data_IF_414059226326
#
_entry.id   IF_414059226326
#
_cell.length_a   1.000
_cell.length_b   1.000
_cell.length_c   1.000
_cell.angle_alpha   90.00
_cell.angle_beta   90.00
_cell.angle_gamma   90.00
#
_symmetry.space_group_name_H-M   'P 1'
#
loop_
_entity.id
_entity.type
_entity.pdbx_description
1 polymer ?
#
# COMPACT_ATOMS: atom_id res chain seq x y z
N UNK A 1 -7.98 -3.16 15.90
CA UNK A 1 -7.49 -2.27 14.76
C UNK A 1 -8.18 -2.99 13.18
N UNK A 2 -7.93 -4.54 12.96
CA UNK A 2 -8.32 -4.89 11.92
C UNK A 2 -9.75 -5.46 12.13
N UNK A 3 -10.41 -5.73 13.56
CA UNK A 3 -11.86 -6.24 13.50
C UNK A 3 -12.50 -5.16 13.81
N UNK A 4 -12.18 -4.10 14.22
CA UNK A 4 -13.46 -3.01 13.24
C UNK A 4 -13.57 -2.64 12.28
N UNK A 5 -14.47 -2.18 11.97
CA UNK A 5 -15.06 -1.83 10.64
C UNK A 5 -15.93 -0.63 10.69
N UNK A 6 -14.95 0.49 9.73
CA UNK A 6 -15.67 1.98 9.63
C UNK A 6 -16.23 1.82 8.37
N UNK A 7 -17.56 2.05 8.88
CA UNK A 7 -18.60 3.01 7.55
C UNK A 7 -19.04 3.98 7.60
N UNK A 8 -19.03 4.98 6.45
CA UNK A 8 -19.63 6.01 6.01
C UNK A 8 -20.92 5.64 4.58
N UNK A 9 -22.10 6.83 5.65
CA UNK A 9 -23.24 6.32 3.99
C UNK A 9 -23.55 7.66 4.27
N UNK A 10 -23.64 8.10 2.81
CA UNK A 10 -24.41 9.42 2.63
C UNK A 10 -25.79 9.34 2.02
N UNK A 11 -26.42 10.49 2.42
CA UNK A 11 -27.61 11.20 1.65
C UNK A 11 -28.41 9.93 2.08
N UNK A 12 -28.73 9.26 2.58
CA UNK A 12 -29.11 8.15 2.67
C UNK A 12 -29.28 6.79 1.97
N UNK A 13 -28.07 6.76 1.25
CA UNK A 13 -27.34 5.75 0.91
C UNK A 13 -27.66 4.22 1.46
N UNK A 14 -27.62 2.99 1.13
CA UNK A 14 -27.65 1.81 1.59
C UNK A 14 -26.35 1.19 1.53
N UNK A 15 -25.79 1.27 0.54
CA UNK A 15 -24.07 1.23 0.47
C UNK A 15 -23.27 1.99 0.94
N UNK A 16 -22.52 1.87 1.90
CA UNK A 16 -21.46 2.51 2.42
C UNK A 16 -20.36 2.94 1.26
N UNK A 17 -19.99 4.69 0.85
CA UNK A 17 -19.23 5.14 0.01
C UNK A 17 -17.24 4.59 0.95
N UNK A 18 -17.54 4.72 2.32
CA UNK A 18 -16.31 4.34 3.11
C UNK A 18 -16.72 2.74 3.52
N UNK A 19 -15.92 2.24 3.28
CA UNK A 19 -15.62 0.62 4.27
C UNK A 19 -14.44 0.02 3.87
N UNK A 20 -13.65 -0.12 5.22
CA UNK A 20 -12.31 0.23 5.54
C UNK A 20 -12.14 -0.38 6.73
N UNK A 21 -11.29 -0.87 7.39
CA UNK A 21 -10.59 -1.51 8.73
C UNK A 21 -10.28 -0.53 9.49
N UNK A 22 -10.68 -0.17 10.84
CA UNK A 22 -10.69 0.91 11.29
C UNK A 22 -9.33 1.24 11.45
N UNK A 23 -8.24 0.86 12.06
CA UNK A 23 -7.02 1.37 11.82
C UNK A 23 -6.07 1.27 10.37
N UNK A 24 -6.64 0.86 9.52
CA UNK A 24 -6.23 0.81 8.01
C UNK A 24 -6.67 2.28 7.71
N UNK A 25 -7.61 2.57 7.91
CA UNK A 25 -8.35 3.98 7.52
C UNK A 25 -7.85 5.26 7.78
N UNK A 26 -6.70 4.97 8.93
CA UNK A 26 -5.65 6.18 9.66
C UNK A 26 -4.17 5.32 9.21
N UNK A 27 -4.04 4.78 8.31
CA UNK A 27 -2.83 4.78 8.07
C UNK A 27 -1.78 3.79 9.09
N UNK A 28 -2.99 3.40 9.52
CA UNK A 28 -1.78 2.16 10.78
C UNK A 28 -1.97 0.99 10.44
N UNK A 29 -0.59 0.73 9.61
CA UNK A 29 -0.26 -0.92 9.44
C UNK A 29 -0.33 -1.84 10.39
N UNK A 30 -0.55 -3.58 9.40
CA UNK A 30 -0.98 -4.60 9.81
C UNK A 30 -1.48 -4.24 11.62
N UNK A 31 -2.02 -3.96 12.08
CA UNK A 31 -3.15 -3.86 12.96
C UNK A 31 -2.47 -3.25 14.42
N UNK A 32 -0.75 -2.72 14.09
CA UNK A 32 0.19 -2.38 14.60
C UNK A 32 0.35 -0.84 14.85
N UNK A 33 -0.21 -0.39 16.26
CA UNK A 33 -0.01 1.00 16.08
C UNK A 33 1.48 1.88 15.97
N UNK A 34 1.54 2.62 14.89
CA UNK A 34 2.79 3.52 13.87
C UNK A 34 2.71 5.02 14.48
N UNK A 35 3.41 5.29 14.99
CA UNK A 35 3.62 6.69 15.15
C UNK A 35 3.21 7.69 14.07
N UNK A 36 2.44 8.49 13.52
CA UNK A 36 3.38 9.49 12.26
C UNK A 36 2.20 10.43 12.20
N UNK A 37 2.44 11.49 11.59
CA UNK A 37 1.44 12.79 11.11
C UNK A 37 1.87 13.36 9.75
N UNK A 38 0.43 12.96 9.02
CA UNK A 38 0.24 13.39 7.60
C UNK A 38 -0.21 14.95 7.81
N UNK A 39 -0.96 15.76 6.79
CA UNK A 39 -1.87 16.42 6.87
C UNK A 39 -3.50 16.07 7.36
N UNK A 40 -3.97 15.46 5.81
CA UNK A 40 -5.27 14.57 6.07
C UNK A 40 -5.74 13.62 7.35
N UNK A 41 -4.29 12.60 7.75
CA UNK A 41 -4.59 11.55 8.74
C UNK A 41 -3.32 11.79 9.41
N UNK A 42 -3.29 11.49 10.44
CA UNK A 42 -2.54 11.35 11.79
C UNK A 42 -3.08 9.52 12.91
N UNK A 43 -1.47 9.76 13.35
CA UNK A 43 -1.83 8.84 14.22
C UNK A 43 -0.59 9.35 15.93
N UNK A 44 -1.30 9.33 16.39
CA UNK A 44 -0.73 10.05 17.52
C UNK A 44 -1.14 9.65 19.25
N UNK A 45 -0.27 9.08 19.90
CA UNK A 45 -0.44 9.07 21.59
C UNK A 45 -1.30 8.20 21.64
N UNK A 46 -2.30 6.98 20.55
CA UNK A 46 -3.41 6.35 20.43
C UNK A 46 -4.46 7.39 19.67
N UNK A 47 -4.11 8.29 19.56
CA UNK A 47 -5.63 9.09 19.00
C UNK A 47 -5.45 9.00 16.99
N UNK A 48 -6.61 8.75 16.77
CA UNK A 48 -6.97 8.76 15.38
C UNK A 48 -7.58 10.01 14.55
N UNK A 49 -6.87 10.52 13.84
CA UNK A 49 -7.34 12.21 13.51
C UNK A 49 -7.30 11.60 11.93
N UNK A 50 -8.93 12.02 11.66
CA UNK A 50 -9.22 12.41 10.07
C UNK A 50 -9.39 14.11 10.03
N UNK A 51 -8.97 14.86 8.59
CA UNK A 51 -8.75 15.85 8.15
C UNK A 51 -9.27 16.29 6.95
N UNK A 52 -9.72 14.93 6.59
CA UNK A 52 -10.56 14.86 4.55
C UNK A 52 -11.49 15.76 5.04
N UNK A 53 -12.11 16.90 4.22
CA UNK A 53 -13.23 17.08 4.16
C UNK A 53 -14.44 16.26 3.48
N UNK A 54 -15.38 15.92 4.31
CA UNK A 54 -16.50 15.09 3.83
C UNK A 54 -18.13 15.69 3.88
N UNK A 55 -18.37 15.90 2.31
CA UNK A 55 -19.23 17.00 2.12
C UNK A 55 -20.64 16.09 1.73
N UNK A 56 -21.68 16.08 2.54
CA UNK A 56 -23.02 15.44 2.65
C UNK A 56 -23.97 16.61 2.37
N UNK A 57 -25.21 16.08 2.13
CA UNK A 57 -26.11 17.41 1.53
C UNK A 57 -27.36 16.62 2.29
N UNK A 58 -27.80 15.51 2.12
CA UNK A 58 -29.18 15.52 3.65
C UNK A 58 -28.87 14.45 4.62
N UNK A 59 -27.94 13.97 4.84
CA UNK A 59 -27.39 13.15 6.22
C UNK A 59 -25.78 12.20 6.07
N UNK A 60 -25.42 12.12 7.29
CA UNK A 60 -24.28 11.18 7.09
C UNK A 60 -24.99 10.19 8.42
N UNK A 61 -24.63 8.81 8.10
CA UNK A 61 -24.43 8.17 9.00
C UNK A 61 -22.90 7.15 9.33
N UNK A 62 -22.45 7.25 10.20
CA UNK A 62 -21.18 6.49 10.64
C UNK A 62 -21.15 5.42 11.78
N UNK A 63 -21.15 4.17 11.15
CA UNK A 63 -20.45 3.28 11.53
C UNK A 63 -19.62 2.30 11.89
N UNK A 64 -19.30 1.85 13.36
CA UNK A 64 -18.25 1.29 13.84
C UNK A 64 -18.72 -0.44 13.99
N UNK A 65 -18.40 -1.31 13.41
CA UNK A 65 -18.72 -2.88 13.88
C UNK A 65 -17.92 -3.21 14.52
N UNK A 66 -17.89 -4.15 15.43
CA UNK A 66 -16.46 -4.85 16.53
C UNK A 66 -17.38 -6.23 15.66
N UNK A 67 -15.93 -6.81 14.63
CA UNK A 67 -16.22 -7.95 14.87
C UNK A 67 -15.22 -9.07 15.48
N UNK A 68 -14.86 -8.54 16.80
CA UNK A 68 -13.57 -9.68 17.30
C UNK A 68 -14.66 -10.35 18.36
N UNK A 69 -13.76 -11.56 18.79
CA UNK A 69 -14.53 -12.55 19.66
C UNK A 69 -14.57 -11.14 20.96
N UNK A 70 -13.96 -10.33 21.42
CA UNK A 70 -13.98 -9.84 22.55
C UNK A 70 -14.74 -8.79 22.55
N UNK A 71 -15.16 -7.93 23.42
CA UNK A 71 -15.91 -6.23 23.35
C UNK A 71 -14.55 -5.34 23.48
N UNK A 72 -15.20 -4.20 22.59
CA UNK A 72 -14.30 -3.27 22.86
C UNK A 72 -14.29 -2.69 23.85
N UNK A 73 -13.72 -2.15 24.96
CA UNK A 73 -13.93 -1.71 26.50
C UNK A 73 -14.34 -0.71 26.27
N UNK A 74 -13.37 0.22 25.46
CA UNK A 74 -13.43 1.80 25.68
C UNK A 74 -13.63 2.02 24.20
N UNK A 75 -14.53 3.12 23.70
CA UNK A 75 -14.52 3.79 22.33
C UNK A 75 -14.58 4.81 22.20
N UNK A 76 -13.65 5.77 21.88
CA UNK A 76 -13.46 7.40 22.55
C UNK A 76 -13.40 7.92 20.82
N UNK A 77 -14.59 8.88 20.87
CA UNK A 77 -14.56 9.56 19.18
C UNK A 77 -15.24 11.05 19.30
N UNK A 78 -14.84 11.92 18.49
CA UNK A 78 -15.58 12.98 18.00
C UNK A 78 -15.40 13.24 16.82
N UNK A 79 -16.74 13.95 16.80
CA UNK A 79 -16.96 14.26 15.28
C UNK A 79 -17.19 15.55 15.02
N UNK A 80 -15.96 16.30 14.54
CA UNK A 80 -16.64 18.03 13.96
C UNK A 80 -17.34 17.93 12.75
N UNK A 81 -18.28 19.21 12.23
CA UNK A 81 -18.96 19.73 11.33
C UNK A 81 -19.60 20.31 11.18
N UNK A 82 -19.28 21.19 9.84
CA UNK A 82 -20.05 22.55 10.15
C UNK A 82 -21.45 22.52 9.33
N UNK A 83 -22.23 23.25 10.11
CA UNK A 83 -24.02 22.87 9.17
C UNK A 83 -23.67 24.34 8.50
N UNK A 84 -23.78 23.89 6.95
CA UNK A 84 -24.10 25.45 6.22
C UNK A 84 -25.60 25.63 5.88
N UNK A 85 -25.83 26.97 5.03
CA UNK A 85 -27.31 26.69 4.73
C UNK A 85 -27.06 26.52 3.19
N UNK A 86 -25.96 26.16 2.36
CA UNK A 86 -25.70 25.76 1.29
C UNK A 86 -24.41 24.78 1.26
N UNK A 87 -24.77 23.53 0.86
CA UNK A 87 -23.49 22.59 0.25
C UNK A 87 -23.49 22.24 -0.90
N UNK A 88 -22.90 22.97 -1.80
CA UNK A 88 -23.03 22.99 -3.15
C UNK A 88 -22.02 21.83 -3.20
N UNK A 89 -21.43 21.24 -3.09
CA UNK A 89 -20.30 20.38 -3.17
C UNK A 89 -21.29 18.86 -3.66
N UNK A 90 -21.53 18.35 -5.03
CA UNK A 90 -21.57 17.11 -5.40
C UNK A 90 -21.05 15.80 -5.04
N UNK A 91 -19.84 16.14 -4.96
CA UNK A 91 -19.27 15.58 -4.73
C UNK A 91 -19.20 14.73 -3.04
N UNK A 92 -19.00 13.32 -3.28
CA UNK A 92 -18.68 12.52 -2.00
C UNK A 92 -17.78 12.10 -1.49
N UNK A 93 -17.06 11.85 -0.27
CA UNK A 93 -15.64 11.33 0.30
C UNK A 93 -16.06 9.72 0.28
N UNK A 94 -14.70 9.03 -0.62
CA UNK A 94 -14.73 7.53 -0.56
C UNK A 94 -13.70 6.95 0.13
N UNK A 95 -13.80 5.73 0.73
CA UNK A 95 -12.38 4.82 1.03
C UNK A 95 -12.68 3.65 0.80
N UNK A 96 -11.55 2.66 0.37
CA UNK A 96 -12.15 1.73 0.38
C UNK A 96 -10.52 0.45 0.49
N UNK A 97 -10.70 -0.14 1.85
CA UNK A 97 -9.37 -1.37 1.96
C UNK A 97 -9.48 -2.13 0.50
N UNK A 98 -8.38 -2.62 0.30
CA UNK A 98 -7.85 -3.99 -0.44
C UNK A 98 -6.30 -4.94 -0.05
N UNK A 99 -6.95 -5.94 0.00
CA UNK A 99 -5.60 -6.71 -0.19
C UNK A 99 -5.60 -7.98 -1.24
N UNK A 100 -4.34 -8.23 -1.45
CA UNK A 100 -3.92 -9.34 -2.26
C UNK A 100 -2.45 -10.00 -1.71
N UNK A 101 -2.48 -11.64 -0.92
CA UNK A 101 -1.69 -12.12 -0.28
C UNK A 101 -1.86 -13.64 -1.14
N UNK A 102 -0.75 -14.13 -1.53
CA UNK A 102 0.21 -13.44 -2.25
C UNK A 102 -0.30 -12.28 -3.76
N UNK A 103 -0.04 -11.38 -4.39
CA UNK A 103 -0.05 -10.88 -5.14
C UNK A 103 0.00 -11.91 -6.32
N UNK A 104 -0.45 -11.48 -7.24
CA UNK A 104 -0.45 -12.02 -9.01
C UNK A 104 0.59 -12.39 -9.64
N UNK A 105 1.44 -13.39 -10.09
CA UNK A 105 2.33 -13.34 -10.95
C UNK A 105 1.83 -12.53 -12.50
N UNK A 106 3.00 -11.61 -13.10
CA UNK A 106 2.67 -11.07 -14.19
C UNK A 106 1.05 -9.74 -14.10
N UNK A 107 0.53 -9.75 -12.92
CA UNK A 107 -0.78 -9.07 -12.88
C UNK A 107 -0.13 -8.12 -11.74
N UNK A 108 -0.53 -6.43 -12.46
CA UNK A 108 -0.67 -5.36 -10.99
C UNK A 108 -1.64 -5.44 -9.62
N UNK A 109 -1.10 -4.86 -8.78
CA UNK A 109 -2.35 -4.63 -7.71
C UNK A 109 -3.29 -3.74 -8.00
N UNK A 110 -4.15 -3.94 -8.24
CA UNK A 110 -5.38 -3.36 -8.23
C UNK A 110 -5.58 -1.96 -6.56
N UNK A 111 -5.03 -0.82 -6.66
CA UNK A 111 -5.46 -0.19 -5.41
C UNK A 111 -6.85 0.32 -5.52
N UNK A 112 -7.51 0.73 -6.97
CA UNK A 112 -8.74 1.45 -6.77
C UNK A 112 -9.23 1.11 -8.30
N UNK A 113 -10.40 0.92 -8.72
CA UNK A 113 -11.38 0.94 -10.10
C UNK A 113 -12.94 1.47 -9.62
N UNK A 114 -12.56 2.63 -10.15
CA UNK A 114 -14.17 3.29 -9.86
C UNK A 114 -14.84 4.16 -10.96
N UNK A 115 -16.07 4.26 -11.33
CA UNK A 115 -16.93 5.17 -12.25
C UNK A 115 -17.21 6.39 -11.38
N UNK A 116 -17.49 7.36 -12.43
CA UNK A 116 -18.07 8.19 -12.19
C UNK A 116 -17.51 9.37 -12.36
N UNK A 117 -17.77 11.08 -11.98
CA UNK A 117 -16.73 12.27 -12.37
C UNK A 117 -16.03 12.50 -10.36
N UNK A 118 -14.74 12.69 -10.56
CA UNK A 118 -14.75 12.83 -9.04
C UNK A 118 -13.01 13.44 -9.44
N UNK A 119 -12.38 12.79 -8.38
CA UNK A 119 -10.51 12.55 -8.05
C UNK A 119 -10.44 12.35 -7.35
N UNK A 120 -9.03 11.31 -7.67
CA UNK A 120 -7.86 10.67 -6.68
C UNK A 120 -7.26 11.55 -5.36
N UNK A 121 -7.70 11.26 -4.31
CA UNK A 121 -7.15 11.81 -3.11
C UNK A 121 -5.82 11.40 -2.84
N UNK A 122 -5.51 10.24 -2.52
CA UNK A 122 -4.09 9.21 -2.70
C UNK A 122 -4.24 8.34 -2.05
N UNK A 123 -3.37 7.46 -1.22
CA UNK A 123 -3.60 6.00 -0.41
C UNK A 123 -2.21 6.00 0.28
N UNK A 124 -3.20 5.09 1.34
CA UNK A 124 -1.63 4.21 2.03
C UNK A 124 -1.61 2.69 1.55
N UNK A 125 0.13 2.23 0.89
CA UNK A 125 -0.03 1.08 0.82
C UNK A 125 0.96 0.54 1.90
N UNK A 126 0.66 -0.89 1.92
CA UNK A 126 1.06 -1.81 3.09
C UNK A 126 2.00 -2.92 1.86
N UNK A 127 3.19 -2.86 1.99
CA UNK A 127 3.78 -4.05 1.12
C UNK A 127 4.55 -4.95 2.19
N UNK A 128 4.47 -6.45 2.44
CA UNK A 128 5.31 -7.09 2.72
C UNK A 128 5.27 -8.50 2.03
N UNK A 129 6.88 -8.63 1.79
CA UNK A 129 7.76 -9.78 0.85
C UNK A 129 7.19 -10.91 1.22
N UNK A 130 6.77 -11.90 0.85
CA UNK A 130 6.42 -13.45 1.23
C UNK A 130 7.13 -14.12 0.12
N UNK A 131 7.43 -15.44 0.67
CA UNK A 131 8.31 -16.68 0.09
C UNK A 131 9.85 -16.06 0.21
N UNK A 132 10.33 -17.04 -0.24
CA UNK A 132 11.97 -17.36 -0.37
C UNK A 132 13.02 -16.42 -1.23
N UNK A 133 13.23 -15.27 -0.83
CA UNK A 133 14.07 -14.12 -1.55
C UNK A 133 15.48 -14.82 -1.30
N UNK A 134 16.15 -15.73 -1.01
CA UNK A 134 17.21 -16.76 -0.99
C UNK A 134 17.01 -17.81 -1.49
N UNK A 135 16.39 -17.92 -2.62
CA UNK A 135 16.13 -19.63 -3.45
C UNK A 135 16.75 -18.97 -4.45
N UNK A 136 17.89 -20.53 -4.44
CA UNK A 136 18.65 -20.42 -5.52
C UNK A 136 18.12 -21.08 -6.66
N UNK A 137 16.69 -21.70 -6.95
CA UNK A 137 16.33 -22.15 -7.97
C UNK A 137 16.14 -20.74 -8.84
N UNK A 138 15.18 -20.13 -8.39
CA UNK A 138 14.78 -18.94 -8.63
C UNK A 138 16.22 -17.91 -9.10
N UNK A 139 16.82 -18.23 -8.68
CA UNK A 139 18.44 -16.86 -8.63
C UNK A 139 18.70 -17.33 -9.72
N UNK A 140 18.95 -18.68 -9.79
CA UNK A 140 20.04 -19.21 -10.94
C UNK A 140 18.49 -19.26 -12.56
N UNK A 141 17.25 -19.47 -12.91
CA UNK A 141 16.43 -19.44 -13.16
C UNK A 141 16.57 -17.57 -13.73
N UNK A 142 16.64 -17.17 -13.06
CA UNK A 142 17.17 -15.24 -13.51
C UNK A 142 18.21 -15.36 -14.23
N UNK A 143 19.29 -15.32 -13.33
CA UNK A 143 20.09 -15.20 -14.68
C UNK A 143 20.64 -16.42 -15.95
N UNK A 144 19.67 -17.13 -16.27
CA UNK A 144 19.30 -18.09 -17.13
C UNK A 144 18.70 -16.90 -18.03
N UNK A 145 17.94 -16.27 -17.71
CA UNK A 145 16.51 -15.49 -18.29
C UNK A 145 17.06 -14.20 -19.05
N UNK A 146 17.78 -13.53 -18.17
CA UNK A 146 17.94 -12.42 -18.14
C UNK A 146 19.74 -12.16 -18.87
N UNK A 147 20.49 -13.12 -18.91
CA UNK A 147 22.08 -13.62 -19.34
C UNK A 147 23.19 -12.42 -18.37
N UNK A 148 22.15 -12.14 -17.21
CA UNK A 148 23.13 -10.97 -16.28
C UNK A 148 23.71 -11.56 -14.95
N UNK A 149 24.02 -12.22 -14.17
CA UNK A 149 24.19 -12.39 -12.95
C UNK A 149 24.10 -11.65 -12.12
N UNK A 150 23.80 -10.48 -12.20
CA UNK A 150 22.94 -9.24 -11.00
C UNK A 150 21.78 -9.51 -10.64
N UNK A 151 20.64 -10.61 -11.64
CA UNK A 151 19.50 -10.39 -11.66
C UNK A 151 19.45 -11.88 -10.44
N UNK A 152 20.33 -12.67 -10.24
CA UNK A 152 20.36 -13.78 -9.04
C UNK A 152 20.36 -12.76 -7.38
N UNK A 153 20.19 -11.75 -7.65
CA UNK A 153 19.81 -10.70 -6.53
C UNK A 153 18.91 -9.62 -6.67
N UNK A 154 18.93 -8.78 -8.07
CA UNK A 154 17.61 -8.04 -8.30
C UNK A 154 16.45 -8.87 -8.93
N UNK A 155 15.02 -8.68 -9.16
CA UNK A 155 15.08 -7.28 -7.87
C UNK A 155 15.05 -7.66 -6.65
N UNK A 156 14.87 -8.82 -6.31
CA UNK A 156 14.37 -9.06 -4.64
C UNK A 156 15.03 -8.67 -3.86
N UNK A 157 16.22 -7.86 -3.68
CA UNK A 157 16.68 -6.77 -2.97
C UNK A 157 16.52 -6.89 -1.07
N UNK A 158 16.77 -8.01 -1.16
CA UNK A 158 17.47 -8.61 0.25
C UNK A 158 15.50 -8.31 1.05
N UNK A 159 14.77 -8.94 0.05
CA UNK A 159 13.37 -9.03 0.44
C UNK A 159 12.59 -7.48 -0.02
N UNK A 160 12.88 -6.32 -0.55
CA UNK A 160 12.87 -5.21 -0.53
C UNK A 160 11.83 -4.93 -2.64
N UNK A 161 12.49 -6.00 -3.48
CA UNK A 161 12.12 -6.05 -4.93
C UNK A 161 10.74 -5.65 -4.83
N UNK A 162 9.85 -5.70 -4.17
CA UNK A 162 8.37 -4.96 -4.36
C UNK A 162 8.58 -3.63 -4.50
N UNK A 163 9.61 -2.87 -3.95
CA UNK A 163 9.64 -1.59 -4.52
C UNK A 163 10.17 -0.87 -5.77
N UNK A 164 10.79 -1.71 -6.51
CA UNK A 164 10.88 -1.49 -7.55
C UNK A 164 9.68 -1.46 -8.96
N UNK A 165 8.36 -2.20 -8.06
CA UNK A 165 7.34 -1.80 -9.23
C UNK A 165 6.60 -0.41 -9.51
N UNK A 166 5.95 -0.16 -10.79
CA UNK A 166 5.86 0.83 -10.93
C UNK A 166 4.29 1.32 -10.46
N UNK A 167 3.35 2.90 -10.63
CA UNK A 167 2.45 2.76 -10.75
C UNK A 167 2.06 3.47 -11.85
N UNK A 168 0.44 3.04 -12.08
CA UNK A 168 0.16 3.04 -13.84
C UNK A 168 -1.19 3.40 -13.38
N UNK A 169 -1.72 4.73 -13.93
CA UNK A 169 -2.59 4.83 -12.92
C UNK A 169 -3.56 5.61 -14.83
N UNK A 170 -4.65 5.00 -15.07
CA UNK A 170 -5.68 5.17 -16.27
C UNK A 170 -6.70 6.19 -15.77
N UNK A 171 -6.73 6.88 -16.46
CA UNK A 171 -8.43 8.07 -16.31
C UNK A 171 -8.88 7.72 -17.70
N UNK A 172 -10.37 7.75 -17.29
CA UNK A 172 -11.40 7.67 -18.68
C UNK A 172 -11.47 6.85 -19.56
N UNK A 173 -10.85 5.61 -18.72
CA UNK A 173 -10.88 4.07 -20.05
C UNK A 173 -9.59 4.61 -21.18
N UNK A 174 -8.46 5.00 -20.32
CA UNK A 174 -7.51 5.04 -22.17
C UNK A 174 -6.81 3.66 -21.61
N UNK A 175 -6.19 4.08 -23.39
CA UNK A 175 -5.31 2.72 -23.21
C UNK A 175 -4.05 2.57 -22.82
N UNK A 176 -3.62 3.18 -22.36
CA UNK A 176 -2.22 3.64 -21.80
C UNK A 176 -2.36 4.69 -20.85
N UNK A 177 -1.38 4.59 -19.34
CA UNK A 177 -1.77 5.04 -18.33
C UNK A 177 -1.20 6.44 -18.47
N UNK A 178 -2.63 7.76 -18.27
CA UNK A 178 -2.08 9.00 -18.16
C UNK A 178 -0.75 9.35 -17.33
N UNK A 179 -0.67 8.63 -16.29
CA UNK A 179 0.18 8.82 -15.23
C UNK A 179 1.68 7.30 -15.02
N UNK A 180 2.24 6.86 -16.32
CA UNK A 180 3.47 6.20 -15.83
C UNK A 180 4.11 5.96 -14.81
N UNK A 181 4.42 5.34 -14.07
CA UNK A 181 5.41 5.77 -12.73
C UNK A 181 6.79 5.35 -13.43
N UNK A 182 7.82 4.91 -11.85
CA UNK A 182 9.34 4.58 -12.20
C UNK A 182 9.58 3.69 -10.96
N UNK A 183 8.96 3.90 -10.12
CA UNK A 183 9.20 3.03 -8.91
C UNK A 183 7.83 3.08 -7.61
N UNK A 184 7.95 2.09 -7.06
CA UNK A 184 6.62 2.13 -5.25
C UNK A 184 7.25 3.24 -4.54
N UNK A 185 8.45 3.55 -4.52
CA UNK A 185 9.12 4.21 -3.67
C UNK A 185 8.92 5.99 -4.17
N UNK A 186 9.44 5.86 -5.56
CA UNK A 186 9.27 6.84 -6.33
C UNK A 186 7.56 7.85 -6.13
N UNK A 187 6.62 6.94 -6.57
CA UNK A 187 5.59 7.28 -6.73
C UNK A 187 5.30 7.89 -5.11
N UNK A 188 5.64 7.61 -3.91
CA UNK A 188 5.85 8.08 -2.60
C UNK A 188 6.64 9.29 -1.82
N UNK A 189 7.25 9.89 -3.02
CA UNK A 189 8.25 11.24 -3.46
C UNK A 189 9.31 10.74 -2.60
N UNK A 190 10.18 9.32 -2.44
CA UNK A 190 11.48 8.83 -1.78
C UNK A 190 12.09 8.69 -2.88
N UNK A 191 13.26 7.81 -2.30
CA UNK A 191 14.26 6.67 -3.58
C UNK A 191 14.91 6.04 -2.61
N UNK A 192 15.65 5.16 -3.70
CA UNK A 192 16.56 4.24 -3.53
C UNK A 192 15.76 3.35 -1.77
N UNK A 193 14.80 2.84 -2.19
CA UNK A 193 13.80 1.74 -1.47
C UNK A 193 14.17 2.16 -0.11
N UNK A 194 13.23 3.77 0.19
CA UNK A 194 13.61 4.17 1.52
C UNK A 194 14.37 3.81 2.43
N UNK A 195 15.58 4.01 1.79
CA UNK A 195 16.98 3.53 2.53
C UNK A 195 17.28 4.33 3.60
N UNK A 196 16.93 5.65 3.90
CA UNK A 196 17.05 6.39 4.90
C UNK A 196 16.04 5.89 6.14
N UNK A 197 15.10 5.33 5.89
CA UNK A 197 14.27 4.22 6.90
C UNK A 197 12.96 5.43 6.70
N UNK A 198 12.21 5.23 7.84
CA UNK A 198 10.92 5.79 7.61
C UNK A 198 10.93 7.66 8.23
N UNK A 199 10.21 8.67 7.63
CA UNK A 199 9.72 9.28 8.00
C UNK A 199 8.42 10.26 7.43
N UNK A 200 7.90 10.89 8.07
CA UNK A 200 6.54 12.29 7.74
C UNK A 200 6.35 13.39 7.13
N UNK A 201 6.05 13.18 6.10
CA UNK A 201 5.77 14.91 5.25
C UNK A 201 3.97 15.47 5.40
N UNK A 202 4.17 16.29 4.90
CA UNK A 202 2.56 16.64 5.10
C UNK A 202 1.15 15.73 4.14
N UNK A 203 2.15 15.51 3.11
CA UNK A 203 1.15 14.98 2.29
C UNK A 203 2.01 13.10 1.82
N UNK A 204 2.94 13.01 1.75
CA UNK A 204 3.96 11.68 1.55
C UNK A 204 4.73 11.13 2.65
N UNK A 205 4.64 9.88 3.06
CA UNK A 205 5.82 9.56 3.39
C UNK A 205 6.07 7.81 4.10
N UNK A 206 6.74 7.28 4.41
CA UNK A 206 6.99 5.96 4.54
C UNK A 206 6.70 5.49 6.49
N UNK A 207 6.24 5.49 7.00
CA UNK A 207 5.22 4.77 8.12
C UNK A 207 6.36 3.41 8.90
N UNK A 208 6.91 2.37 8.19
CA UNK A 208 7.22 1.70 8.56
C UNK A 208 8.45 1.18 7.32
N UNK A 209 9.62 0.49 7.53
CA UNK A 209 10.52 -0.29 6.49
C UNK A 209 11.42 -0.84 7.89
N UNK A 210 11.56 -1.86 7.16
CA UNK A 210 11.81 -3.48 7.70
C UNK A 210 12.72 -4.20 6.87
N UNK A 211 14.19 -4.36 6.73
CA UNK A 211 14.10 -5.67 6.32
C UNK A 211 14.29 -6.99 6.72
N UNK A 212 13.96 -6.75 8.08
CA UNK A 212 14.14 -8.00 9.26
C UNK A 212 12.53 -8.79 8.77
N UNK A 213 11.88 -7.97 8.68
CA UNK A 213 10.06 -8.10 8.50
C UNK A 213 10.12 -8.20 7.15
N UNK A 214 10.91 -7.52 6.12
CA UNK A 214 10.74 -7.28 4.68
C UNK A 214 8.97 -6.53 4.05
N UNK A 215 8.99 -5.34 5.47
CA UNK A 215 7.89 -4.39 5.12
C UNK A 215 8.40 -3.52 4.86
N UNK A 216 7.56 -2.80 3.91
CA UNK A 216 7.63 -1.20 3.45
C UNK A 216 5.97 -0.96 3.64
N UNK A 217 5.52 0.21 4.57
CA UNK A 217 4.28 1.31 4.43
C UNK A 217 4.53 2.52 4.22
N UNK A 218 3.89 2.97 3.15
CA UNK A 218 3.92 3.93 2.45
C UNK A 218 3.03 4.74 2.23
N UNK A 219 2.87 6.34 2.51
CA UNK A 219 1.40 6.81 2.25
C UNK A 219 1.73 8.45 0.93
N UNK A 220 0.95 8.49 -0.06
CA UNK A 220 0.65 10.11 -0.76
C UNK A 220 -0.52 10.10 -0.59
N UNK A 221 -0.66 11.37 -0.32
CA UNK A 221 -2.11 12.07 -0.48
C UNK A 221 -2.14 13.35 -1.77
N UNK A 222 -3.01 13.23 -2.23
CA UNK A 222 -3.20 14.28 -3.87
C UNK A 222 -3.79 15.92 -3.70
N UNK A 223 -3.49 16.71 -2.41
CA UNK A 223 -3.72 17.53 -1.70
C UNK A 223 -3.67 18.63 -2.90
N UNK A 224 -2.53 19.09 -2.83
CA UNK A 224 -1.71 19.83 -3.77
C UNK A 224 -2.15 19.55 -5.55
N UNK A 225 -2.30 18.31 -6.00
CA UNK A 225 -2.16 17.54 -7.50
C UNK A 225 -2.86 16.40 -7.40
N UNK A 226 -4.36 17.03 -7.25
CA UNK A 226 -5.41 16.00 -7.57
C UNK A 226 -5.42 15.47 -8.83
N UNK A 227 -5.75 13.72 -9.13
CA UNK A 227 -5.94 13.15 -10.04
C UNK A 227 -7.51 13.23 -10.44
N UNK A 228 -7.98 14.12 -11.27
CA UNK A 228 -9.55 13.90 -12.04
C UNK A 228 -9.72 13.49 -13.01
N UNK A 229 -10.99 12.28 -12.73
CA UNK A 229 -11.51 11.45 -13.94
C UNK A 229 -13.34 12.16 -13.96
N UNK A 230 -13.66 12.20 -14.97
CA UNK A 230 -15.09 12.33 -15.43
C UNK A 230 -15.58 10.82 -15.76
N UNK A 231 -15.42 9.69 -16.25
CA UNK A 231 -16.15 8.59 -16.49
C UNK A 231 -15.58 7.31 -15.26
N UNK A 232 -14.24 7.46 -15.24
CA UNK A 232 -13.39 6.19 -14.57
C UNK A 232 -11.87 6.67 -14.11
N UNK A 233 -11.43 5.92 -13.49
CA UNK A 233 -9.90 5.55 -12.87
C UNK A 233 -9.90 4.41 -12.33
N UNK A 234 -8.55 3.47 -13.24
CA UNK A 234 -8.00 2.63 -12.68
C UNK A 234 -6.48 3.16 -11.78
N UNK A 235 -6.31 2.84 -10.56
CA UNK A 235 -4.79 2.75 -9.92
C UNK A 235 -4.31 1.34 -9.78
N UNK A 236 -3.52 0.88 -10.26
CA UNK A 236 -2.63 0.07 -10.22
C UNK A 236 -0.92 0.05 -9.58
N UNK A 237 -0.60 -0.35 -8.91
CA UNK A 237 0.84 -0.49 -8.70
C UNK A 237 1.37 -2.32 -8.46
N UNK A 238 2.32 -2.27 -9.54
CA UNK A 238 3.37 -3.27 -9.54
C UNK A 238 4.05 -3.77 -8.48
N UNK A 239 4.69 -4.53 -7.89
CA UNK A 239 5.02 -5.77 -7.63
C UNK A 239 6.90 -5.97 -8.09
N UNK A 240 7.56 -5.28 -8.26
CA UNK A 240 8.79 -5.48 -9.04
C UNK A 240 8.50 -5.46 -10.48
N UNK A 241 9.86 -5.03 -11.01
CA UNK A 241 9.11 -5.07 -13.20
C UNK A 241 8.91 -5.52 -13.91
N UNK A 242 8.02 -6.75 -13.54
CA UNK A 242 7.63 -7.60 -14.46
C UNK A 242 5.74 -7.99 -13.52
N UNK A 243 5.80 -7.61 -12.10
CA UNK A 243 4.70 -8.18 -11.50
C UNK A 243 5.19 -9.36 -11.16
N UNK A 244 6.49 -9.76 -10.50
CA UNK A 244 7.30 -11.24 -10.44
C UNK A 244 7.30 -11.22 -8.57
N UNK A 245 7.68 -10.02 -8.16
CA UNK A 245 7.64 -9.95 -6.67
C UNK A 245 6.61 -10.58 -6.41
N UNK A 246 6.34 -12.04 -5.67
CA UNK A 246 5.09 -12.00 -4.80
C UNK A 246 5.13 -10.89 -3.40
N UNK A 247 4.08 -10.79 -3.32
CA UNK A 247 4.35 -9.67 -1.88
C UNK A 247 2.95 -9.93 -1.43
N UNK A 248 2.54 -9.87 -0.17
CA UNK A 248 1.47 -9.59 0.70
C UNK A 248 1.03 -7.90 0.65
N UNK A 249 0.27 -7.39 -0.55
CA UNK A 249 -0.22 -5.89 -1.00
C UNK A 249 -1.47 -5.88 -0.06
N UNK A 250 -1.52 -4.97 0.82
CA UNK A 250 -2.60 -4.60 0.83
C UNK A 250 -3.12 -2.66 1.10
N UNK A 251 -4.20 -1.96 0.86
CA UNK A 251 -4.41 -0.81 0.10
C UNK A 251 -4.98 0.20 0.88
N UNK A 252 -5.34 1.04 1.25
CA UNK A 252 -6.97 2.10 1.21
C UNK A 252 -6.63 3.14 0.08
N UNK A 253 -7.31 2.84 -0.81
CA UNK A 253 -7.68 4.35 -2.08
C UNK A 253 -8.52 5.28 -1.00
N UNK A 254 -8.42 7.27 -1.07
CA UNK A 254 -9.41 7.89 -0.86
C UNK A 254 -9.67 8.55 -1.95
N UNK A 255 -10.74 9.09 -2.24
CA UNK A 255 -11.62 9.43 -3.31
C UNK A 255 -12.60 10.03 -3.09
N UNK A 256 -13.01 11.30 -4.15
CA UNK A 256 -14.10 11.97 -3.99
C UNK A 256 -14.81 11.76 -5.52
N UNK A 257 -16.17 11.23 -5.50
CA UNK A 257 -16.73 11.50 -6.77
C UNK A 257 -18.08 11.58 -6.39
N UNK A 258 -18.82 11.88 -7.72
CA UNK A 258 -20.53 12.06 -7.82
C UNK A 258 -21.36 10.61 -7.47
N UNK A 259 -22.23 10.45 -6.28
CA UNK A 259 -23.29 9.67 -6.38
C UNK A 259 -24.41 9.52 -7.44
N UNK A 260 -24.91 8.48 -7.79
CA UNK A 260 -24.84 7.09 -7.29
C UNK A 260 -23.28 6.42 -7.80
N UNK A 261 -22.32 5.94 -6.42
CA UNK A 261 -21.28 5.36 -7.08
C UNK A 261 -21.30 3.98 -7.58
N UNK A 262 -20.55 2.63 -8.11
CA UNK A 262 -20.67 1.90 -8.86
C UNK A 262 -20.51 1.21 -7.60
N UNK A 263 -21.43 -0.30 -7.13
CA UNK A 263 -20.96 -1.09 -5.78
C UNK A 263 -19.35 -1.38 -5.63
N UNK A 264 -18.84 -1.70 -4.49
CA UNK A 264 -17.62 -1.25 -3.90
C UNK A 264 -17.30 -2.91 -3.91
N UNK A 265 -16.01 -3.41 -4.13
CA UNK A 265 -15.79 -5.11 -3.67
C UNK A 265 -16.64 -5.41 -1.87
N UNK A 266 -16.75 -6.41 -1.45
CA UNK A 266 -17.16 -6.52 0.12
C UNK A 266 -16.01 -6.48 0.32
N UNK A 267 -15.82 -6.01 1.63
CA UNK A 267 -14.95 -6.16 2.65
C UNK A 267 -14.86 -7.28 3.26
N UNK A 268 -13.11 -8.48 2.54
CA UNK A 268 -13.29 -9.66 2.98
C UNK A 268 -13.35 -10.03 4.71
N UNK A 269 -13.33 -11.19 4.55
CA UNK A 269 -13.56 -11.77 6.54
C UNK A 269 -12.66 -11.27 7.06
N UNK A 270 -12.59 -11.43 8.41
CA UNK A 270 -11.86 -10.96 9.32
C UNK A 270 -10.35 -11.87 8.94
N UNK A 271 -10.52 -12.92 8.96
CA UNK A 271 -9.36 -13.91 8.50
C UNK A 271 -8.34 -13.42 7.46
N UNK A 272 -9.08 -12.89 6.65
CA UNK A 272 -8.33 -13.14 5.24
C UNK A 272 -7.88 -11.59 5.43
N UNK A 273 -8.06 -10.46 6.61
CA UNK A 273 -7.51 -9.44 7.00
C UNK A 273 -6.32 -9.37 7.58
N UNK A 274 -6.40 -10.29 8.46
CA UNK A 274 -5.34 -10.44 9.48
C UNK A 274 -3.63 -10.47 8.99
N UNK A 275 -2.82 -9.87 9.32
CA UNK A 275 -1.66 -9.31 8.54
C UNK A 275 -1.10 -11.06 8.44
N UNK A 276 0.20 -11.07 7.73
CA UNK A 276 1.12 -12.05 7.35
C UNK A 276 1.98 -12.21 8.58
N UNK A 277 2.27 -13.58 8.48
CA UNK A 277 3.68 -13.70 9.45
C UNK A 277 4.96 -13.40 8.88
N UNK A 278 5.74 -12.68 9.70
CA UNK A 278 6.99 -12.42 9.78
C UNK A 278 7.72 -13.23 10.11
N UNK A 279 7.92 -13.92 10.84
CA UNK A 279 8.88 -15.31 11.15
C UNK A 279 9.87 -15.98 9.82
N UNK A 280 9.31 -16.15 8.28
CA UNK A 280 10.10 -16.52 7.57
C UNK A 280 11.49 -15.27 7.32
N UNK A 281 10.55 -14.31 7.26
CA UNK A 281 11.71 -12.95 6.47
C UNK A 281 12.30 -12.50 7.51
N UNK A 282 12.23 -13.12 9.18
CA UNK A 282 13.23 -12.88 9.89
C UNK A 282 14.24 -13.56 9.86
N UNK A 283 13.65 -15.01 9.56
CA UNK A 283 15.26 -15.98 9.37
C UNK A 283 16.10 -15.83 8.40
N UNK A 284 15.14 -15.25 6.71
CA UNK A 284 16.34 -15.11 5.78
C UNK A 284 17.44 -14.16 6.01
N UNK A 285 16.82 -12.96 6.74
CA UNK A 285 17.86 -11.86 7.07
C UNK A 285 19.11 -12.32 8.39
N UNK A 286 18.48 -13.10 9.28
CA UNK A 286 19.45 -13.71 10.13
C UNK A 286 20.48 -15.19 9.23
N UNK A 287 20.11 -16.02 8.49
CA UNK A 287 21.11 -16.95 7.76
C UNK A 287 21.99 -15.43 6.99
N UNK A 288 21.23 -14.68 5.88
CA UNK A 288 22.33 -14.08 4.99
C UNK A 288 23.10 -13.48 5.84
N UNK A 289 22.83 -12.97 6.92
CA UNK A 289 23.68 -11.74 7.91
C UNK A 289 24.71 -12.66 9.11
N UNK A 290 24.54 -14.02 8.43
CA UNK A 290 25.21 -15.28 10.02
C UNK A 290 26.96 -15.16 9.12
N UNK A 291 27.89 -15.25 9.85
CA UNK A 291 29.03 -15.25 9.76
C UNK A 291 29.44 -16.35 9.21
N UNK A 292 28.79 -17.67 8.90
CA UNK A 292 28.79 -18.65 8.23
C UNK A 292 28.52 -18.44 6.83
N UNK A 293 27.88 -17.67 6.13
CA UNK A 293 27.17 -17.33 4.79
C UNK A 293 28.47 -16.21 4.14
N UNK A 294 28.69 -15.41 4.81
CA UNK A 294 29.49 -14.78 4.48
C UNK A 294 30.94 -14.86 3.86
N UNK A 295 31.26 -16.47 4.31
CA UNK A 295 32.47 -16.60 3.42
C UNK A 295 32.45 -17.40 2.03
N UNK A 296 30.96 -17.49 1.91
CA UNK A 296 30.42 -18.64 0.75
C UNK A 296 30.58 -17.38 0.00
N UNK A 297 30.28 -16.11 0.10
CA UNK A 297 30.20 -15.24 -1.46
C UNK A 297 31.40 -14.46 -2.00
N UNK A 298 31.87 -14.08 -0.84
CA UNK A 298 32.95 -13.65 -0.74
C UNK A 298 34.21 -14.74 -1.88
N UNK A 299 33.98 -15.78 -2.17
CA UNK A 299 34.95 -17.07 -2.49
C UNK A 299 34.23 -16.90 -4.41
N UNK A 300 33.05 -16.68 -4.49
CA UNK A 300 32.07 -16.76 -5.36
C UNK A 300 32.61 -14.67 -6.25
N UNK A 301 32.21 -13.96 -5.58
CA UNK A 301 32.98 -12.90 -5.93
C UNK A 301 34.70 -12.65 -6.74
N UNK A 302 35.39 -13.33 -5.55
CA UNK A 302 36.72 -13.84 -6.12
C UNK A 302 37.06 -14.77 -7.55
N UNK A 303 35.95 -15.13 -7.71
CA UNK A 303 35.70 -16.28 -8.70
C UNK A 303 35.40 -15.33 -9.93
N UNK A 304 34.32 -14.35 -9.89
CA UNK A 304 33.90 -13.45 -10.86
C UNK A 304 35.74 -12.78 -11.35
N UNK A 305 36.07 -11.89 -10.36
CA UNK A 305 37.49 -11.49 -10.63
C UNK A 305 38.23 -11.49 -11.53
N UNK A 306 38.57 -13.00 -11.32
CA UNK A 306 39.84 -13.56 -12.21
C UNK A 306 39.43 -14.02 -13.58
N UNK A 307 37.70 -13.67 -14.13
CA UNK A 307 37.21 -14.06 -15.23
C UNK A 307 37.27 -12.67 -16.39
N UNK A 308 37.39 -11.41 -15.10
CA UNK A 308 37.60 -10.08 -15.91
C UNK A 308 39.62 -9.84 -16.30
N UNK A 309 40.16 -10.57 -15.51
CA UNK A 309 41.77 -9.94 -15.89
C UNK A 309 42.08 -11.00 -16.76
N UNK A 310 41.30 -12.33 -17.42
CA UNK A 310 41.85 -13.15 -18.05
C UNK A 310 41.68 -12.62 -19.83
N UNK A 311 41.46 -11.73 -20.30
CA UNK A 311 41.11 -10.93 -21.77
C UNK A 311 41.86 -9.63 -21.98
N UNK A 312 42.87 -9.94 -21.27
CA UNK A 312 43.64 -8.77 -21.97
C UNK A 312 44.79 -9.56 -23.31
#
# INVERSE_FOLDING_TARGET
NHYLVLRFFWDGEEQPSVEVPFGDFYGVPWGKYTHYVAEPLSCTSGGYNCQFPMPFSRSCRIEVTNQAHGACPAFFFQVQYLELDEQDSPLRFHAQWHRQDPTREGIPYRVLEATGAGHFAGMHLWMQKSGWWLDPANMLRRVQETGSPVSAIFPEAAGMGMLEGWESIYVDGEAAPSIPGTGNEDYFNSGFYFSKGPYSAPHWGCTVRSYLTSRCAAYRFHVADPIPFQRSIVVDMDHGYTNQVQTDYSSVAYWYQTEPHAPTPKLPAVAERLPSPTGQNTLQIALATSPAWVPATLVGLRALGKFIQGRR
#
